data_IF_721277119975
#
_entry.id   IF_721277119975
#
_cell.length_a   1.000
_cell.length_b   1.000
_cell.length_c   1.000
_cell.angle_alpha   90.00
_cell.angle_beta   90.00
_cell.angle_gamma   90.00
#
_symmetry.space_group_name_H-M   'P 1'
#
loop_
_entity.id
_entity.type
_entity.pdbx_description
1 polymer ?
#
# COMPACT_ATOMS: atom_id res chain seq x y z
N UNK A 1 7.84 -3.80 17.47
CA UNK A 1 7.47 -4.11 16.23
C UNK A 1 8.51 -4.82 15.34
N UNK A 2 10.08 -4.24 15.17
CA UNK A 2 11.47 -4.32 14.80
C UNK A 2 12.15 -5.93 15.80
N UNK A 3 11.55 -6.16 17.14
CA UNK A 3 12.17 -7.49 17.62
C UNK A 3 11.20 -8.39 16.82
N UNK A 4 9.95 -8.62 16.75
CA UNK A 4 9.30 -9.91 15.92
C UNK A 4 10.38 -9.70 14.36
N UNK A 5 10.41 -9.18 14.12
CA UNK A 5 11.34 -9.46 12.39
C UNK A 5 12.83 -9.95 12.99
N UNK A 6 13.41 -9.85 13.73
CA UNK A 6 14.80 -9.93 14.14
C UNK A 6 14.75 -11.20 15.00
N UNK A 7 13.51 -12.00 16.12
CA UNK A 7 13.38 -12.70 16.72
C UNK A 7 13.18 -13.87 15.21
N UNK A 8 12.30 -13.79 14.43
CA UNK A 8 12.08 -14.45 13.31
C UNK A 8 13.31 -14.68 12.24
N UNK A 9 14.28 -13.82 11.97
CA UNK A 9 15.31 -13.74 11.41
C UNK A 9 16.58 -14.60 11.93
N UNK A 10 16.55 -14.57 13.04
CA UNK A 10 17.74 -15.14 13.91
C UNK A 10 17.52 -16.71 14.30
N UNK A 11 15.75 -17.07 14.70
CA UNK A 11 15.53 -18.32 15.34
C UNK A 11 15.16 -19.70 13.66
N UNK A 12 14.89 -18.67 13.13
CA UNK A 12 13.63 -19.43 11.68
C UNK A 12 14.27 -18.50 10.21
N UNK A 13 15.61 -18.01 10.05
CA UNK A 13 15.69 -17.90 8.52
C UNK A 13 16.50 -19.22 7.43
N UNK A 14 15.59 -19.20 6.45
CA UNK A 14 16.13 -20.32 5.58
C UNK A 14 17.52 -20.27 4.96
N UNK A 15 17.83 -19.11 4.53
CA UNK A 15 18.59 -18.57 4.27
C UNK A 15 19.14 -17.41 4.94
N UNK A 16 20.68 -17.35 4.37
CA UNK A 16 22.16 -16.24 4.81
C UNK A 16 22.42 -15.58 3.91
N UNK A 17 21.56 -14.13 3.05
CA UNK A 17 21.79 -12.97 2.10
C UNK A 17 23.03 -12.28 2.05
N UNK A 18 24.30 -12.40 1.39
CA UNK A 18 25.10 -11.19 1.61
C UNK A 18 24.80 -9.79 1.45
N UNK A 19 25.41 -9.07 2.14
CA UNK A 19 24.68 -7.42 1.60
C UNK A 19 25.57 -7.22 0.20
N UNK A 20 25.00 -7.33 -1.12
CA UNK A 20 25.11 -7.46 -2.21
C UNK A 20 24.08 -6.56 -2.54
N UNK A 21 24.08 -5.39 -3.75
CA UNK A 21 23.07 -4.45 -4.34
C UNK A 21 22.10 -4.80 -4.96
N UNK A 22 22.56 -6.17 -5.16
CA UNK A 22 20.93 -7.54 -5.92
C UNK A 22 20.10 -7.86 -4.88
N UNK A 23 20.50 -7.85 -3.61
CA UNK A 23 20.01 -8.07 -2.56
C UNK A 23 18.96 -7.40 -2.57
N UNK A 24 19.59 -6.02 -2.06
CA UNK A 24 18.55 -5.02 -1.72
C UNK A 24 17.72 -4.50 -2.91
N UNK A 25 18.12 -4.85 -4.14
CA UNK A 25 17.12 -4.42 -5.12
C UNK A 25 15.87 -5.45 -5.38
N UNK A 26 16.47 -6.94 -5.12
CA UNK A 26 15.78 -8.19 -4.93
C UNK A 26 14.58 -7.85 -3.75
N UNK A 27 14.81 -7.36 -2.52
CA UNK A 27 14.57 -6.94 -1.32
C UNK A 27 13.53 -6.26 -1.61
N UNK A 28 13.75 -4.99 -2.24
CA UNK A 28 12.74 -3.69 -2.44
C UNK A 28 11.53 -4.41 -3.00
N UNK A 29 12.08 -4.86 -4.69
CA UNK A 29 10.51 -5.66 -5.52
C UNK A 29 9.84 -6.50 -4.78
N UNK A 30 10.53 -7.52 -3.94
CA UNK A 30 9.35 -8.57 -3.17
C UNK A 30 8.93 -7.71 -2.31
N UNK A 31 9.19 -6.89 -1.22
CA UNK A 31 8.35 -6.00 -0.56
C UNK A 31 7.20 -5.24 -1.02
N UNK A 32 7.29 -4.41 -1.99
CA UNK A 32 6.93 -3.63 -3.19
C UNK A 32 5.71 -4.86 -3.08
N UNK A 33 5.88 -5.62 -3.74
CA UNK A 33 4.68 -6.89 -3.69
C UNK A 33 4.09 -7.40 -2.70
N UNK A 34 4.54 -7.36 -1.55
CA UNK A 34 4.10 -7.87 -0.71
C UNK A 34 3.31 -6.75 0.09
N UNK A 35 3.82 -5.75 -0.06
CA UNK A 35 2.91 -4.40 0.65
C UNK A 35 1.59 -4.40 -0.51
N UNK A 36 1.46 -4.47 -1.86
CA UNK A 36 0.38 -4.83 -2.21
C UNK A 36 -0.61 -5.45 -2.12
N UNK A 37 0.06 -6.99 -1.91
CA UNK A 37 -1.00 -7.84 -1.60
C UNK A 37 -1.65 -8.26 0.02
N UNK A 38 -0.82 -7.03 1.13
CA UNK A 38 -1.99 -6.92 2.00
C UNK A 38 -2.34 -5.51 2.05
N UNK A 39 -2.04 -4.85 1.03
CA UNK A 39 -3.06 -3.47 1.34
C UNK A 39 -4.50 -4.07 -0.05
N UNK A 40 -4.17 -5.27 -0.93
CA UNK A 40 -5.35 -5.50 -1.56
C UNK A 40 -6.30 -6.54 -0.38
N UNK A 41 -5.53 -7.54 0.12
CA UNK A 41 -6.41 -7.76 1.19
C UNK A 41 -7.14 -6.94 2.38
N UNK A 42 -6.41 -6.25 2.76
CA UNK A 42 -7.21 -4.61 3.20
C UNK A 42 -8.60 -4.45 2.49
N UNK A 43 -8.51 -4.37 1.04
CA UNK A 43 -9.80 -3.90 0.08
C UNK A 43 -11.03 -4.90 -0.17
N UNK A 44 -10.42 -6.22 0.06
CA UNK A 44 -11.28 -7.49 -0.72
C UNK A 44 -11.58 -8.26 0.72
N UNK A 45 -10.87 -8.25 1.88
CA UNK A 45 -11.66 -9.24 2.79
C UNK A 45 -12.40 -7.85 3.79
N UNK A 46 -13.80 -8.02 3.93
CA UNK A 46 -14.66 -7.26 4.73
C UNK A 46 -14.29 -6.87 6.32
N UNK A 47 -13.69 -7.86 7.17
CA UNK A 47 -12.63 -7.56 8.10
C UNK A 47 -11.49 -6.94 8.38
N UNK A 48 -10.85 -7.16 7.23
CA UNK A 48 -9.22 -6.19 6.98
C UNK A 48 -10.11 -4.80 6.70
N UNK A 49 -10.95 -5.00 5.58
CA UNK A 49 -11.64 -3.30 4.85
C UNK A 49 -12.26 -2.57 5.84
N UNK A 50 -12.48 -3.48 7.23
CA UNK A 50 -13.22 -2.27 8.45
C UNK A 50 -12.22 -1.42 9.28
N UNK A 51 -10.80 -2.46 8.83
CA UNK A 51 -9.99 -1.50 9.72
C UNK A 51 -9.15 -0.31 8.37
N UNK A 52 -9.32 -0.78 7.39
CA UNK A 52 -8.95 0.66 6.02
C UNK A 52 -9.66 1.34 5.95
N UNK A 53 -11.11 1.25 5.87
CA UNK A 53 -11.87 2.36 5.57
C UNK A 53 -12.23 3.17 6.23
N UNK A 54 -11.43 3.97 7.18
CA UNK A 54 -11.32 4.63 8.11
C UNK A 54 -10.08 5.75 7.39
N UNK A 55 -8.91 5.34 6.48
CA UNK A 55 -8.11 6.01 5.78
C UNK A 55 -8.47 6.63 4.65
N UNK A 56 -9.42 5.56 3.99
CA UNK A 56 -10.49 5.96 2.25
C UNK A 56 -11.21 6.90 2.64
N UNK A 57 -12.21 6.92 4.48
CA UNK A 57 -13.20 7.77 4.60
C UNK A 57 -13.19 9.38 4.43
N UNK A 58 -11.53 10.17 3.89
CA UNK A 58 -11.13 11.56 3.66
C UNK A 58 -11.46 12.27 2.73
N UNK A 59 -12.88 13.39 3.35
CA UNK A 59 -13.04 14.12 2.30
C UNK A 59 -12.38 15.26 1.45
N UNK A 60 -10.98 15.09 1.94
CA UNK A 60 -9.62 16.03 1.70
C UNK A 60 -8.82 15.26 1.63
N UNK A 61 -8.55 14.87 0.40
CA UNK A 61 -7.36 13.96 0.15
C UNK A 61 -5.88 14.83 0.15
N UNK A 62 -4.82 14.57 1.13
CA UNK A 62 -3.70 15.18 1.16
C UNK A 62 -2.59 14.29 2.13
N UNK A 63 -1.81 14.93 2.22
CA UNK A 63 -0.44 13.80 3.10
C UNK A 63 -1.20 13.81 4.93
N UNK A 64 -2.22 14.05 5.29
CA UNK A 64 -2.73 14.40 6.56
C UNK A 64 -3.58 13.10 6.27
N UNK A 65 -4.32 12.35 4.88
CA UNK A 65 -4.76 11.05 4.51
C UNK A 65 -3.30 10.23 4.89
N UNK A 66 -2.59 9.97 4.26
CA UNK A 66 -1.57 8.48 4.76
C UNK A 66 -0.86 9.02 6.05
N UNK A 67 -1.64 9.16 7.00
CA UNK A 67 -1.16 8.92 8.64
C UNK A 67 -2.76 8.64 9.31
N UNK A 68 -3.69 8.35 8.42
CA UNK A 68 -5.12 8.52 8.81
C UNK A 68 -4.95 6.72 8.85
N UNK A 69 -3.83 5.76 9.42
CA UNK A 69 -3.92 4.05 9.22
C UNK A 69 -4.57 4.14 10.46
N UNK A 70 -5.42 2.95 10.86
CA UNK A 70 -5.86 2.54 11.99
C UNK A 70 -4.76 1.47 12.73
N UNK A 71 -4.45 1.50 14.01
CA UNK A 71 -3.28 0.41 14.67
C UNK A 71 -3.47 -0.91 13.77
N UNK A 72 -4.87 -1.63 14.00
CA UNK A 72 -4.79 -2.90 13.26
C UNK A 72 -4.40 -2.67 11.90
N UNK A 73 -4.74 -2.30 10.63
CA UNK A 73 -3.94 -2.00 9.56
C UNK A 73 -2.44 -1.99 9.60
N UNK A 74 -2.29 -1.07 10.25
CA UNK A 74 -0.63 -1.05 10.28
C UNK A 74 0.26 -2.05 10.67
N UNK A 75 -0.40 -2.81 11.93
CA UNK A 75 -0.53 -4.27 12.09
C UNK A 75 -0.08 -5.54 11.22
N UNK A 76 -1.39 -4.84 10.71
CA UNK A 76 -1.44 -6.04 9.36
C UNK A 76 -0.15 -6.26 7.90
N UNK A 77 0.08 -4.71 7.75
CA UNK A 77 1.01 -4.87 6.51
C UNK A 77 1.99 -4.93 7.57
N UNK A 78 2.62 -4.66 8.64
CA UNK A 78 3.78 -5.08 9.33
C UNK A 78 3.88 -7.05 9.23
N UNK A 79 2.94 -7.39 10.09
CA UNK A 79 3.37 -8.87 10.38
C UNK A 79 3.16 -9.69 8.70
N UNK A 80 2.18 -9.52 7.93
CA UNK A 80 2.30 -9.94 6.41
C UNK A 80 4.23 -9.76 5.85
N UNK A 81 4.24 -8.24 6.18
CA UNK A 81 6.07 -7.64 5.29
C UNK A 81 6.73 -8.84 6.64
N UNK A 82 6.46 -9.29 7.49
CA UNK A 82 7.52 -10.02 8.46
C UNK A 82 7.56 -10.83 8.09
N UNK A 83 7.40 -11.49 7.33
CA UNK A 83 7.40 -13.36 6.61
C UNK A 83 8.60 -13.04 6.04
N UNK A 84 8.87 -12.08 5.39
CA UNK A 84 10.43 -11.56 4.69
C UNK A 84 11.25 -12.18 5.55
N UNK A 85 11.27 -11.39 6.88
CA UNK A 85 12.03 -12.42 7.94
C UNK A 85 13.25 -13.47 7.56
N UNK A 86 12.12 -14.40 7.07
CA UNK A 86 12.96 -15.42 6.66
C UNK A 86 14.23 -15.89 6.05
N UNK A 87 14.36 -14.72 4.99
CA UNK A 87 15.76 -14.15 4.24
C UNK A 87 16.46 -13.12 4.27
N UNK A 88 15.37 -12.09 4.37
CA UNK A 88 15.65 -10.69 4.12
C UNK A 88 16.59 -10.37 5.49
N UNK A 89 18.23 -9.86 5.45
CA UNK A 89 18.43 -9.06 6.45
C UNK A 89 17.97 -7.97 6.90
N UNK A 90 17.91 -7.69 8.35
CA UNK A 90 17.00 -6.92 9.31
C UNK A 90 17.21 -5.66 8.86
N UNK A 91 18.91 -5.18 8.42
CA UNK A 91 19.24 -3.61 7.91
C UNK A 91 18.38 -3.61 6.92
N UNK A 92 18.45 -4.36 5.57
CA UNK A 92 17.66 -4.32 4.52
C UNK A 92 16.55 -3.73 4.34
N UNK A 93 15.90 -5.09 5.41
CA UNK A 93 14.36 -4.41 5.71
C UNK A 93 13.89 -3.70 6.00
N UNK A 94 14.65 -3.07 7.23
CA UNK A 94 14.08 -2.09 7.67
C UNK A 94 14.56 -0.26 7.03
N UNK A 95 15.45 -0.69 6.06
CA UNK A 95 15.67 0.65 5.29
C UNK A 95 14.60 0.60 4.53
N UNK A 96 13.96 -0.40 4.18
CA UNK A 96 13.22 -0.83 2.93
C UNK A 96 11.62 -0.34 3.26
N UNK A 97 11.16 -1.01 4.67
CA UNK A 97 10.40 -0.28 5.39
C UNK A 97 9.55 1.09 5.58
N UNK A 98 11.23 1.78 5.52
CA UNK A 98 11.23 3.11 6.15
C UNK A 98 11.05 4.22 4.63
N UNK A 99 11.78 3.28 3.44
CA UNK A 99 11.22 4.00 2.29
C UNK A 99 9.96 4.04 1.74
N UNK A 100 9.35 2.12 1.84
CA UNK A 100 7.75 2.26 1.63
C UNK A 100 6.52 3.28 2.61
N UNK A 101 7.27 3.24 3.53
CA UNK A 101 6.10 4.24 4.26
C UNK A 101 6.45 6.28 4.13
N UNK A 102 7.45 5.92 3.28
CA UNK A 102 7.74 7.91 2.67
C UNK A 102 6.99 7.72 1.24
N UNK A 103 7.26 6.52 0.58
CA UNK A 103 7.21 6.64 -0.82
C UNK A 103 5.35 6.33 -0.54
N UNK A 104 4.66 5.74 0.29
CA UNK A 104 3.43 5.44 0.56
C UNK A 104 2.86 6.87 0.83
N UNK A 105 3.55 7.69 1.56
CA UNK A 105 3.09 8.97 2.50
C UNK A 105 3.22 10.06 1.10
N UNK A 106 4.10 10.11 0.27
CA UNK A 106 4.16 10.78 -0.95
C UNK A 106 3.66 10.30 -1.91
N UNK A 107 2.50 9.34 -2.13
CA UNK A 107 1.66 9.00 -2.74
C UNK A 107 0.49 9.70 -2.27
N UNK A 108 -0.13 10.53 -1.36
CA UNK A 108 -0.91 11.04 -0.83
C UNK A 108 -1.11 12.53 -0.60
N UNK A 109 -1.00 13.17 -1.87
CA UNK A 109 -0.93 14.31 -2.29
C UNK A 109 -1.41 15.05 -3.32
N UNK A 110 -2.48 15.69 -3.49
CA UNK A 110 -3.50 16.80 -4.62
C UNK A 110 -2.60 17.50 -5.39
N UNK A 111 -1.26 18.04 -4.67
CA UNK A 111 -0.07 18.60 -4.91
C UNK A 111 0.03 18.76 -6.16
N UNK A 112 0.47 17.27 -6.70
CA UNK A 112 1.36 16.78 -7.68
C UNK A 112 -0.19 16.03 -8.66
N UNK A 113 0.28 17.15 -9.82
CA UNK A 113 -0.72 16.48 -11.02
C UNK A 113 -0.24 15.32 -11.80
N UNK A 114 -0.23 14.66 -12.83
CA UNK A 114 0.23 13.39 -13.70
C UNK A 114 1.60 13.78 -13.72
N UNK A 115 2.34 12.76 -14.04
CA UNK A 115 3.39 12.61 -14.28
C UNK A 115 3.98 11.82 -15.37
N UNK A 116 2.79 12.16 -16.54
CA UNK A 116 3.22 11.13 -17.74
C UNK A 116 3.69 9.98 -18.05
N UNK A 117 4.87 9.72 -18.49
CA UNK A 117 5.44 8.36 -18.51
C UNK A 117 5.52 7.86 -17.90
N UNK A 118 5.78 8.52 -16.25
CA UNK A 118 6.21 7.90 -15.43
C UNK A 118 4.89 6.84 -15.06
N UNK A 119 4.13 7.70 -14.66
CA UNK A 119 2.35 6.29 -14.61
C UNK A 119 2.28 5.52 -14.91
N UNK A 120 3.60 5.05 -16.35
CA UNK A 120 2.99 3.68 -16.81
C UNK A 120 3.89 2.46 -15.89
N UNK A 121 4.87 3.04 -15.36
CA UNK A 121 5.76 2.43 -14.54
C UNK A 121 5.76 2.41 -13.04
N UNK A 122 5.21 3.75 -12.62
CA UNK A 122 5.26 3.67 -11.25
C UNK A 122 3.56 3.90 -10.80
N UNK A 123 3.36 3.90 -9.17
CA UNK A 123 2.58 4.16 -8.50
C UNK A 123 3.20 5.80 -8.37
N UNK A 124 1.81 6.40 -8.63
CA UNK A 124 2.06 8.02 -8.29
C UNK A 124 0.88 8.87 -7.42
N UNK A 125 0.86 10.10 -7.08
CA UNK A 125 -0.20 10.39 -6.59
C UNK A 125 -1.29 10.97 -7.29
N UNK A 126 -1.02 11.07 -9.02
CA UNK A 126 -2.53 10.86 -9.02
C UNK A 126 -3.13 9.56 -9.50
N UNK A 127 -2.56 8.43 -9.49
CA UNK A 127 -2.76 6.83 -9.08
C UNK A 127 -4.10 6.95 -7.80
N UNK A 128 -3.17 6.95 -7.48
CA UNK A 128 -3.37 7.16 -5.68
C UNK A 128 -4.40 7.70 -5.53
N UNK A 129 -4.68 9.05 -5.78
CA UNK A 129 -5.72 9.87 -5.62
C UNK A 129 -7.07 9.15 -6.65
N UNK A 130 -7.02 8.67 -7.79
CA UNK A 130 -8.12 8.10 -8.40
C UNK A 130 -9.16 6.95 -7.29
N UNK A 131 -7.38 6.09 -7.01
CA UNK A 131 -8.14 4.75 -5.97
C UNK A 131 -8.60 5.41 -4.63
N UNK A 132 -8.67 6.72 -4.14
CA UNK A 132 -9.30 7.26 -2.96
C UNK A 132 -10.88 7.81 -3.19
N UNK A 133 -10.31 8.62 -4.44
CA UNK A 133 -12.24 8.93 -5.14
C UNK A 133 -13.02 8.07 -5.59
N UNK A 134 -12.66 6.92 -5.92
CA UNK A 134 -13.66 6.18 -6.96
C UNK A 134 -13.99 5.23 -5.56
N UNK A 135 -13.81 5.21 -3.71
CA UNK A 135 -13.99 4.94 -2.80
C UNK A 135 -15.24 6.00 -2.71
N UNK A 136 -14.75 6.91 -2.52
CA UNK A 136 -16.24 8.16 -2.15
C UNK A 136 -17.54 7.65 -3.20
N UNK A 137 -16.72 7.62 -4.29
CA UNK A 137 -18.62 7.36 -5.53
C UNK A 137 -18.98 6.58 -5.36
N UNK A 138 -18.07 5.18 -4.95
CA UNK A 138 -18.89 4.27 -5.04
C UNK A 138 -19.56 3.76 -3.64
N UNK A 139 -19.19 4.65 -2.49
CA UNK A 139 -20.18 4.55 -1.12
C UNK A 139 -21.19 5.76 -0.78
N UNK A 140 -21.44 6.92 -1.97
CA UNK A 140 -22.40 8.14 -1.70
C UNK A 140 -23.36 7.24 -2.99
N UNK A 141 -23.00 6.18 -3.73
CA UNK A 141 -24.09 5.59 -4.90
C UNK A 141 -24.57 4.21 -3.92
N UNK A 142 -24.73 4.40 -2.91
CA UNK A 142 -24.99 3.16 -2.33
C UNK A 142 -25.62 3.54 -0.74
N UNK A 143 -26.84 3.49 0.03
CA UNK A 143 -27.28 4.27 0.93
C UNK A 143 -26.62 3.29 2.41
N UNK A 144 -25.46 3.23 2.43
CA UNK A 144 -24.74 2.98 3.36
C UNK A 144 -24.21 1.59 3.29
N UNK A 145 -24.78 0.73 2.35
CA UNK A 145 -24.51 -0.66 1.63
C UNK A 145 -23.06 -1.52 1.13
N UNK A 146 -22.52 -2.25 2.57
CA UNK A 146 -21.01 -2.70 2.87
C UNK A 146 -21.23 -4.04 1.67
N UNK A 147 -21.02 -4.06 0.26
CA UNK A 147 -20.58 -4.97 -0.38
C UNK A 147 -18.88 -4.68 -1.03
N UNK A 148 -18.06 -5.82 -1.04
CA UNK A 148 -17.14 -5.80 -0.91
C UNK A 148 -16.63 -5.08 -2.64
N UNK A 149 -15.41 -4.75 -2.63
CA UNK A 149 -15.53 -3.75 -3.81
C UNK A 149 -14.85 -4.48 -5.06
N UNK A 150 -15.87 -5.03 -5.73
CA UNK A 150 -15.61 -5.67 -7.06
C UNK A 150 -14.55 -4.94 -8.04
N UNK A 151 -13.42 -6.18 -8.23
CA UNK A 151 -11.96 -5.25 -9.08
C UNK A 151 -12.76 -5.41 -10.24
N UNK A 152 -13.97 -5.59 -10.69
CA UNK A 152 -14.14 -5.07 -12.26
C UNK A 152 -14.83 -3.33 -11.91
N UNK A 153 -15.18 -3.28 -11.12
CA UNK A 153 -15.22 -1.92 -10.85
C UNK A 153 -14.08 -1.15 -10.58
N UNK A 154 -13.08 -1.53 -9.59
CA UNK A 154 -11.77 -0.98 -9.76
C UNK A 154 -11.27 -1.04 -11.20
N UNK A 155 -10.57 -1.72 -12.30
CA UNK A 155 -10.39 -1.67 -13.00
C UNK A 155 -11.22 -0.88 -14.43
N UNK A 156 -12.50 -0.53 -14.39
CA UNK A 156 -13.24 0.16 -15.02
C UNK A 156 -12.95 1.52 -14.98
N UNK A 157 -13.03 1.88 -13.40
CA UNK A 157 -13.26 3.13 -13.38
C UNK A 157 -11.76 3.92 -13.24
N UNK A 158 -10.52 2.56 -12.79
CA UNK A 158 -9.47 3.19 -13.42
C UNK A 158 -9.11 3.53 -14.85
N UNK A 159 -9.59 2.72 -15.58
CA UNK A 159 -9.56 3.09 -17.27
C UNK A 159 -10.32 4.28 -17.48
N UNK A 160 -11.30 4.52 -17.14
CA UNK A 160 -12.22 5.62 -17.25
C UNK A 160 -11.02 6.86 -16.55
N UNK A 161 -10.95 7.15 -15.60
CA UNK A 161 -10.40 8.13 -14.76
C UNK A 161 -8.99 8.61 -15.04
N UNK A 162 -8.00 7.76 -15.75
CA UNK A 162 -7.12 7.79 -16.65
C UNK A 162 -7.47 9.14 -18.24
N UNK A 163 -8.79 8.99 -18.53
CA UNK A 163 -9.62 9.51 -19.82
C UNK A 163 -10.04 10.92 -18.87
N UNK A 164 -10.61 10.72 -17.81
CA UNK A 164 -11.91 11.94 -17.55
C UNK A 164 -11.82 12.99 -16.33
N UNK A 165 -10.25 12.56 -15.56
CA UNK A 165 -10.16 13.20 -14.12
C UNK A 165 -8.94 14.61 -14.91
N UNK A 166 -9.66 15.83 -15.04
CA UNK A 166 -8.83 17.33 -14.82
C UNK A 166 -7.18 17.06 -14.32
N UNK A 167 -6.38 17.31 -15.05
CA UNK A 167 -5.28 17.73 -13.64
C UNK A 167 -5.37 18.37 -12.65
#
# INVERSE_FOLDING_TARGET
MLYVFEYIYENYRIITLPNDWRVWLISLLVMEFMFYCAHRLLHEVNFLWASHQYHHSCKHFNIGTAVRLSWFELNIVYYYTSLLAMAIPPPIMITHMQYMFLYQAWLHTDTIGKLGFLEYVFNTPSHHRVHHVIFELCFEDRDGGQEPLDWGIWKRYQMQSMRTYPA
#
